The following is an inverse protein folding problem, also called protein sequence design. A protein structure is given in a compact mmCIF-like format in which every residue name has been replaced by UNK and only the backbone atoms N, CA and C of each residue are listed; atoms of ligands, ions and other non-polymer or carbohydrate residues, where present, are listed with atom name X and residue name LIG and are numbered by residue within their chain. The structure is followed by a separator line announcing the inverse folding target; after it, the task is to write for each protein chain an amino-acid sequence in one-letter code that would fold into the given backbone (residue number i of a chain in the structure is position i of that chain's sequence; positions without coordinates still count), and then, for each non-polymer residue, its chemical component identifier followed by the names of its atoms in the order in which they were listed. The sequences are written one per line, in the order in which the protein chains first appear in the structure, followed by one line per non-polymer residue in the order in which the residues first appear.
data_IF_466755309527
#
_entry.id   IF_466755309527
#
_cell.length_a   1.000
_cell.length_b   1.000
_cell.length_c   1.000
_cell.angle_alpha   90.00
_cell.angle_beta   90.00
_cell.angle_gamma   90.00
#
_symmetry.space_group_name_H-M   'P 1'
#
loop_
_entity.id
_entity.type
_entity.pdbx_description
1 polymer ?
#
# COMPACT_ATOMS: atom_id res chain seq x y z
N UNK A 1 5.12 17.20 22.01
CA UNK A 1 3.96 17.19 21.02
C UNK A 1 4.16 16.93 19.48
N UNK A 2 4.13 16.23 18.77
CA UNK A 2 4.87 16.19 17.06
C UNK A 2 3.76 17.26 16.61
N UNK A 3 4.36 17.84 16.05
CA UNK A 3 3.74 19.08 15.16
C UNK A 3 3.27 18.65 13.94
N UNK A 4 2.08 18.44 13.49
CA UNK A 4 1.82 17.84 12.56
C UNK A 4 1.76 18.51 11.32
N UNK A 5 2.11 20.19 11.49
CA UNK A 5 1.52 20.85 10.29
C UNK A 5 2.69 21.48 9.52
N UNK A 6 4.14 21.02 9.92
CA UNK A 6 5.39 21.23 9.07
C UNK A 6 4.78 20.25 7.61
N UNK A 7 5.20 21.44 6.81
CA UNK A 7 4.65 21.24 5.57
C UNK A 7 5.69 20.00 4.57
N UNK A 8 5.27 18.51 5.10
CA UNK A 8 5.07 17.21 4.92
C UNK A 8 5.80 17.18 2.86
N UNK A 9 6.96 17.36 2.70
CA UNK A 9 7.65 17.70 1.39
C UNK A 9 7.00 15.86 0.98
N UNK A 10 7.76 15.86 -0.49
CA UNK A 10 7.88 14.76 -0.96
C UNK A 10 8.16 12.79 -0.28
N UNK A 11 9.39 13.80 0.62
CA UNK A 11 9.78 12.50 1.44
C UNK A 11 8.75 11.76 2.06
N UNK A 12 7.98 12.66 2.85
CA UNK A 12 6.87 12.25 3.60
C UNK A 12 5.99 11.66 2.70
N UNK A 13 5.49 11.87 1.64
CA UNK A 13 4.66 11.50 1.16
C UNK A 13 5.12 9.91 0.60
N UNK A 14 6.25 9.43 0.11
CA UNK A 14 7.29 8.95 0.24
C UNK A 14 7.10 7.56 1.14
N UNK A 15 7.23 7.73 2.40
CA UNK A 15 7.34 7.27 3.37
C UNK A 15 5.68 6.70 3.87
N UNK A 16 4.67 7.55 3.18
CA UNK A 16 3.33 6.99 3.48
C UNK A 16 3.42 6.06 2.70
N UNK A 17 3.48 6.51 1.30
CA UNK A 17 3.62 5.49 0.02
C UNK A 17 4.12 4.22 0.24
N UNK A 18 5.14 4.13 1.01
CA UNK A 18 6.19 2.74 1.46
C UNK A 18 4.74 1.81 2.76
N UNK A 19 4.94 2.59 3.52
CA UNK A 19 3.61 2.29 4.87
C UNK A 19 2.35 1.52 3.93
N UNK A 20 2.00 2.36 2.79
CA UNK A 20 0.61 1.59 2.91
C UNK A 20 0.99 0.80 1.17
N UNK A 21 1.96 0.56 0.78
CA UNK A 21 2.35 -0.26 0.15
C UNK A 21 2.91 -1.88 0.87
N UNK A 22 3.24 -1.61 2.20
CA UNK A 22 3.58 -2.77 2.94
C UNK A 22 2.04 -3.50 3.40
N UNK A 23 1.33 -2.40 3.51
CA UNK A 23 -0.59 -2.90 4.03
C UNK A 23 -0.66 -3.44 3.49
N UNK A 24 -0.44 -2.20 1.68
CA UNK A 24 -1.57 -3.35 0.65
C UNK A 24 -0.77 -4.97 0.40
N UNK A 25 0.58 -5.08 0.31
CA UNK A 25 1.19 -6.43 0.09
C UNK A 25 0.90 -7.79 1.04
N UNK A 26 0.65 -7.10 2.76
CA UNK A 26 0.29 -7.91 3.32
C UNK A 26 -1.31 -8.25 3.39
N UNK A 27 -2.07 -7.32 3.41
CA UNK A 27 -3.64 -7.62 2.48
C UNK A 27 -4.08 -8.13 1.49
N UNK A 28 -2.72 -8.48 0.45
CA UNK A 28 -2.83 -9.29 -1.05
C UNK A 28 -2.27 -10.31 -0.32
N UNK A 29 -1.43 -10.97 0.50
CA UNK A 29 -1.14 -11.90 0.63
C UNK A 29 -1.95 -13.27 1.80
N UNK A 30 -2.68 -12.46 2.20
CA UNK A 30 -4.04 -12.47 3.61
C UNK A 30 -5.30 -13.09 2.35
N UNK A 31 -5.56 -12.21 1.59
CA UNK A 31 -6.64 -12.52 0.50
C UNK A 31 -5.86 -13.72 -0.59
N UNK A 32 -4.63 -13.81 -0.90
CA UNK A 32 -4.06 -14.69 -1.77
C UNK A 32 -3.80 -16.23 -0.97
N UNK A 33 -3.87 -16.16 0.12
CA UNK A 33 -3.77 -17.57 0.93
C UNK A 33 -5.73 -18.28 1.06
N UNK A 34 -6.36 -17.41 1.76
CA UNK A 34 -7.86 -17.43 1.50
C UNK A 34 -8.25 -18.14 0.47
N UNK A 35 -7.71 -17.28 -1.10
CA UNK A 35 -8.51 -17.81 -2.37
C UNK A 35 -7.82 -19.01 -2.33
N UNK A 36 -6.71 -19.06 -2.63
CA UNK A 36 -5.82 -20.48 -2.98
C UNK A 36 -6.78 -21.73 -1.85
N UNK A 37 -6.90 -21.40 -0.44
CA UNK A 37 -7.16 -22.46 0.16
C UNK A 37 -8.69 -23.33 0.37
N UNK A 38 -9.86 -21.84 0.20
CA UNK A 38 -11.15 -22.19 -0.07
C UNK A 38 -11.79 -21.28 -0.58
N UNK A 39 -11.19 -20.65 -1.81
CA UNK A 39 -11.91 -19.64 -2.80
C UNK A 39 -12.38 -18.10 -2.06
N UNK A 40 -11.94 -18.34 -0.61
CA UNK A 40 -12.61 -16.79 0.37
C UNK A 40 -11.38 -15.92 0.23
N UNK A 41 -12.18 -14.44 0.31
CA UNK A 41 -11.62 -13.83 0.58
C UNK A 41 -11.20 -12.58 -1.04
N UNK A 42 -11.52 -12.86 -1.62
CA UNK A 42 -10.81 -12.07 -3.23
C UNK A 42 -11.33 -10.93 -2.79
N UNK A 43 -11.99 -10.45 -2.19
CA UNK A 43 -12.45 -8.93 -2.31
C UNK A 43 -11.27 -8.33 -1.17
N UNK A 44 -10.18 -9.21 -0.70
CA UNK A 44 -8.87 -8.77 0.42
C UNK A 44 -7.43 -8.51 -0.83
N UNK A 45 -7.70 -9.91 -1.77
CA UNK A 45 -6.71 -9.63 -3.00
C UNK A 45 -6.68 -8.95 -3.99
N UNK A 46 -7.96 -8.36 -4.03
CA UNK A 46 -8.24 -7.52 -5.08
C UNK A 46 -8.01 -5.83 -4.68
N UNK A 47 -8.28 -5.79 -3.12
CA UNK A 47 -8.00 -4.70 -2.53
C UNK A 47 -6.32 -4.41 -2.31
N UNK A 48 -5.83 -5.50 -1.94
CA UNK A 48 -4.11 -5.54 -1.32
C UNK A 48 -3.49 -5.19 -2.88
N UNK A 49 -4.10 -5.49 -3.98
CA UNK A 49 -3.47 -5.85 -5.00
C UNK A 49 -3.58 -4.25 -5.98
N UNK A 50 -4.61 -4.05 -5.81
CA UNK A 50 -4.87 -2.62 -6.35
C UNK A 50 -3.91 -1.37 -5.56
N UNK A 51 -4.05 -1.72 -4.17
CA UNK A 51 -3.41 -0.59 -2.94
C UNK A 51 -1.72 -1.23 -3.50
N UNK A 52 -1.08 -1.84 -3.77
CA UNK A 52 0.02 -2.09 -3.91
C UNK A 52 0.49 -1.42 -5.05
N UNK A 53 -0.44 -1.32 -6.58
CA UNK A 53 -0.15 -1.13 -7.60
C UNK A 53 0.05 -0.06 -7.40
N UNK A 54 -1.13 1.21 -7.08
CA UNK A 54 -1.23 2.55 -6.68
C UNK A 54 -0.03 3.43 -6.14
N UNK A 55 0.44 2.29 -4.88
CA UNK A 55 2.00 2.53 -4.26
C UNK A 55 2.70 2.50 -5.29
N UNK A 56 2.81 1.34 -6.16
CA UNK A 56 4.36 1.71 -7.06
C UNK A 56 4.10 2.82 -7.80
N UNK A 57 2.73 2.94 -8.10
CA UNK A 57 2.89 3.70 -9.68
C UNK A 57 3.28 5.01 -9.03
N UNK A 58 2.88 5.68 -7.88
CA UNK A 58 3.33 6.41 -7.50
C UNK A 58 4.43 6.79 -6.97
N UNK A 59 5.02 5.65 -6.39
CA UNK A 59 6.71 5.74 -5.63
C UNK A 59 7.71 5.88 -6.76
N UNK A 60 7.18 5.10 -8.01
CA UNK A 60 7.59 5.15 -9.39
C UNK A 60 8.54 6.25 -9.85
N UNK A 61 7.48 7.36 -9.88
CA UNK A 61 7.39 8.44 -10.54
C UNK A 61 8.93 9.23 -9.67
N UNK A 62 9.95 9.68 -10.11
CA UNK A 62 11.05 10.58 -10.13
C UNK A 62 11.12 11.57 -9.28
N UNK A 63 11.04 12.25 -8.39
CA UNK A 63 10.79 13.74 -7.63
C UNK A 63 12.30 13.98 -8.24
N UNK A 64 11.54 15.05 -9.25
CA UNK A 64 12.18 16.37 -9.72
C UNK A 64 12.10 17.24 -8.49
#
# INVERSE_FOLDING_TARGET
MIDLETRLGPATLRVWGLIANFAGNAALLYGAIGYVVDGSRLSWLLVGGAVTLVSVLSLSSPSR
#
